data_IF_150769996405
#
_entry.id   IF_150769996405
#
_cell.length_a   1.000
_cell.length_b   1.000
_cell.length_c   1.000
_cell.angle_alpha   90.00
_cell.angle_beta   90.00
_cell.angle_gamma   90.00
#
_symmetry.space_group_name_H-M   'P 1'
#
loop_
_entity.id
_entity.type
_entity.pdbx_description
1 polymer ?
#
# COMPACT_ATOMS: atom_id res chain seq x y z
N UNK A 1 3.79 4.65 -6.39
CA UNK A 1 4.73 6.27 -6.07
C UNK A 1 5.11 6.66 -6.87
N UNK A 2 3.79 8.26 -6.78
CA UNK A 2 4.44 9.34 -7.96
C UNK A 2 5.68 9.59 -8.40
N UNK A 3 6.89 8.90 -7.80
CA UNK A 3 8.06 9.24 -8.52
C UNK A 3 8.07 7.95 -9.67
N UNK A 4 7.38 7.37 -10.13
CA UNK A 4 7.24 6.32 -11.39
C UNK A 4 6.26 7.38 -12.65
N UNK A 5 5.20 8.09 -12.26
CA UNK A 5 4.17 8.52 -12.83
C UNK A 5 5.06 10.17 -13.32
N UNK A 6 5.93 10.72 -12.12
CA UNK A 6 6.92 11.92 -12.35
C UNK A 6 7.89 11.20 -13.54
N UNK A 7 8.52 10.08 -13.88
CA UNK A 7 9.28 9.52 -14.81
C UNK A 7 8.95 9.45 -16.44
N UNK A 8 7.79 9.11 -16.36
CA UNK A 8 6.74 8.85 -17.49
C UNK A 8 6.59 10.14 -17.98
N UNK A 9 6.25 11.27 -16.71
CA UNK A 9 5.83 12.32 -17.36
C UNK A 9 6.69 13.21 -18.32
N UNK A 10 7.65 13.41 -16.87
CA UNK A 10 9.40 14.05 -17.41
C UNK A 10 9.89 13.25 -18.89
N UNK A 11 9.49 11.96 -19.41
CA UNK A 11 10.34 10.91 -20.67
C UNK A 11 9.23 11.42 -21.97
N UNK A 12 7.91 11.99 -21.75
CA UNK A 12 7.14 12.26 -22.61
C UNK A 12 6.89 13.52 -22.93
N UNK A 13 7.02 14.47 -21.60
CA UNK A 13 6.64 15.98 -21.80
C UNK A 13 7.50 17.09 -21.27
N UNK A 14 8.39 16.67 -20.80
CA UNK A 14 9.74 16.99 -19.88
C UNK A 14 10.07 18.19 -20.88
N UNK A 15 10.61 18.05 -21.77
CA UNK A 15 11.27 18.84 -22.81
C UNK A 15 10.16 19.91 -23.02
N UNK A 16 9.09 19.96 -23.03
CA UNK A 16 7.79 21.09 -23.63
C UNK A 16 7.24 21.35 -22.39
N UNK A 17 7.04 20.70 -21.28
CA UNK A 17 6.25 20.60 -20.13
C UNK A 17 6.57 20.77 -19.34
N UNK A 18 8.07 21.39 -18.15
CA UNK A 18 8.44 20.49 -16.82
C UNK A 18 7.95 20.20 -15.65
N UNK A 19 7.75 19.19 -15.03
CA UNK A 19 6.84 18.95 -13.97
C UNK A 19 7.57 19.10 -12.76
N UNK A 20 7.51 19.98 -11.54
CA UNK A 20 8.03 20.15 -10.38
C UNK A 20 7.37 19.44 -9.20
N UNK A 21 8.20 18.52 -8.71
CA UNK A 21 7.50 18.09 -7.49
C UNK A 21 7.64 19.19 -6.16
N UNK A 22 6.85 19.86 -5.84
CA UNK A 22 6.67 20.98 -4.78
C UNK A 22 6.45 19.78 -3.18
N UNK A 23 7.37 19.67 -2.57
CA UNK A 23 7.08 18.97 -1.24
C UNK A 23 6.34 19.94 -0.02
N UNK A 24 5.05 19.43 0.53
CA UNK A 24 4.85 20.31 1.43
C UNK A 24 4.90 20.28 2.92
N UNK A 25 5.31 20.85 3.64
CA UNK A 25 4.95 20.11 5.14
C UNK A 25 4.17 19.50 5.63
N UNK A 26 4.28 18.85 6.88
CA UNK A 26 3.06 18.27 7.59
C UNK A 26 1.93 19.17 7.82
N UNK A 27 2.28 20.43 8.26
CA UNK A 27 1.13 21.64 8.87
C UNK A 27 0.14 22.36 7.95
N UNK A 28 1.15 22.51 6.38
CA UNK A 28 0.18 22.84 5.47
C UNK A 28 -0.57 22.39 5.07
N UNK A 29 -1.23 23.14 4.45
CA UNK A 29 -2.73 22.78 3.73
C UNK A 29 -2.48 22.51 2.44
N UNK A 30 -2.93 21.62 1.89
CA UNK A 30 -2.48 21.69 0.47
C UNK A 30 -3.37 22.51 -0.75
N UNK A 31 -4.63 22.70 0.12
CA UNK A 31 -5.88 23.39 -0.67
C UNK A 31 -5.53 24.90 -0.66
N UNK A 32 -4.88 25.54 0.24
CA UNK A 32 -4.31 26.79 0.93
C UNK A 32 -3.20 26.99 -0.58
N UNK A 33 -2.46 26.16 -0.85
CA UNK A 33 -0.90 26.35 -1.26
C UNK A 33 -2.07 26.34 -3.33
N UNK A 34 -3.23 25.78 -3.09
CA UNK A 34 -3.65 25.72 -4.93
C UNK A 34 -4.41 26.64 -5.30
N UNK A 35 -4.79 27.37 -4.08
CA UNK A 35 -5.28 28.57 -4.36
C UNK A 35 -4.57 29.87 -4.33
N UNK A 36 -3.43 29.55 -3.57
CA UNK A 36 -2.27 30.68 -3.73
C UNK A 36 -1.43 30.68 -5.76
N UNK A 37 -2.17 29.47 -5.77
CA UNK A 37 -1.53 29.36 -7.26
C UNK A 37 0.26 28.68 -7.57
N UNK A 38 0.32 28.33 -6.29
CA UNK A 38 1.61 27.88 -5.69
C UNK A 38 1.80 26.33 -6.51
N UNK A 39 1.14 25.77 -6.14
CA UNK A 39 0.77 24.60 -7.10
C UNK A 39 -0.37 24.85 -8.14
N UNK A 40 -0.37 23.87 -9.15
CA UNK A 40 -1.31 23.26 -10.67
C UNK A 40 -1.94 22.11 -9.76
N UNK A 41 -2.03 21.17 -8.82
CA UNK A 41 -2.25 19.98 -8.81
C UNK A 41 -1.81 20.03 -7.55
N UNK A 42 -2.58 18.89 -6.06
CA UNK A 42 -1.89 18.63 -4.80
C UNK A 42 -2.41 16.91 -5.26
N UNK A 43 -1.00 16.07 -4.51
CA UNK A 43 -1.59 14.50 -4.34
C UNK A 43 -1.86 14.55 -2.62
N UNK A 44 -2.83 14.27 -2.02
CA UNK A 44 -3.36 14.37 -0.96
C UNK A 44 -4.30 13.04 -0.22
N UNK A 45 -4.71 13.25 1.16
CA UNK A 45 -5.49 12.03 1.73
C UNK A 45 -6.87 12.93 2.18
N UNK A 46 -8.15 12.78 0.83
CA UNK A 46 -9.02 13.39 1.30
C UNK A 46 -9.64 13.52 2.76
N UNK A 47 -9.24 12.27 3.95
CA UNK A 47 -9.66 12.19 5.49
C UNK A 47 -8.69 13.53 6.08
N UNK A 48 -7.36 13.70 5.33
CA UNK A 48 -6.40 15.46 5.88
C UNK A 48 -6.78 16.39 5.73
N UNK A 49 -7.60 16.36 4.51
CA UNK A 49 -7.80 17.87 3.76
C UNK A 49 -9.41 17.54 3.59
N UNK A 50 -10.73 17.80 4.10
CA UNK A 50 -12.09 17.80 3.74
C UNK A 50 -12.48 18.27 3.10
N UNK A 51 -12.00 19.44 2.78
CA UNK A 51 -12.37 20.30 1.76
C UNK A 51 -12.20 20.21 0.33
N UNK A 52 -11.34 19.20 0.28
CA UNK A 52 -11.14 18.54 -1.31
C UNK A 52 -11.95 18.05 -1.90
N UNK A 53 -13.48 17.86 -1.09
CA UNK A 53 -14.83 17.09 -1.56
C UNK A 53 -15.63 17.74 -1.95
N UNK A 54 -15.49 19.29 -1.91
CA UNK A 54 -16.22 20.59 -2.50
C UNK A 54 -15.93 20.68 -3.84
N UNK A 55 -16.96 19.67 -4.74
CA UNK A 55 -17.06 19.38 -5.84
C UNK A 55 -17.08 20.65 -7.05
N UNK A 56 -17.70 22.11 -5.98
CA UNK A 56 -17.79 23.46 -7.18
C UNK A 56 -16.61 24.04 -6.85
N UNK A 57 -15.63 23.50 -6.40
CA UNK A 57 -14.22 24.69 -6.19
C UNK A 57 -13.26 23.46 -6.98
N UNK A 58 -13.19 22.26 -6.55
CA UNK A 58 -12.43 21.11 -6.83
C UNK A 58 -12.57 20.14 -7.44
N UNK A 59 -11.61 19.79 -8.73
CA UNK A 59 -11.79 18.71 -9.36
C UNK A 59 -11.12 17.22 -8.35
N UNK A 60 -11.13 16.48 -8.34
CA UNK A 60 -10.20 14.94 -7.80
C UNK A 60 -10.79 13.59 -8.51
N UNK A 61 -9.28 13.09 -8.65
CA UNK A 61 -9.90 11.48 -8.83
C UNK A 61 -8.63 11.19 -8.16
N UNK A 62 -9.13 10.04 -7.59
CA UNK A 62 -8.78 9.04 -6.55
C UNK A 62 -7.69 8.15 -7.77
N UNK A 63 -6.39 7.84 -7.01
CA UNK A 63 -5.21 7.18 -7.83
C UNK A 63 -4.88 6.08 -7.28
N UNK A 64 -5.03 6.17 -6.11
CA UNK A 64 -4.70 4.52 -5.55
C UNK A 64 -5.21 4.72 -4.14
N UNK A 65 -4.83 3.28 -3.50
CA UNK A 65 -5.15 3.19 -1.96
C UNK A 65 -4.00 2.59 -0.92
N UNK A 66 -4.38 3.08 0.09
CA UNK A 66 -2.78 2.99 1.14
C UNK A 66 -3.50 1.83 2.44
N UNK A 67 -2.55 1.18 2.18
CA UNK A 67 -2.60 0.15 3.25
C UNK A 67 -1.92 0.29 4.54
N UNK A 68 -2.76 0.62 5.46
CA UNK A 68 -2.30 0.84 7.33
C UNK A 68 -1.32 0.00 7.31
N UNK A 69 -0.16 0.00 8.21
CA UNK A 69 0.56 -0.49 8.37
C UNK A 69 1.22 -0.10 9.77
N UNK A 70 1.08 -0.96 10.99
CA UNK A 70 1.80 -0.33 12.02
C UNK A 70 3.61 -0.06 11.94
N UNK A 71 4.52 0.65 12.52
CA UNK A 71 5.46 0.66 12.84
C UNK A 71 5.95 0.28 14.31
N UNK A 72 6.90 -0.55 14.25
CA UNK A 72 7.47 -1.18 15.60
C UNK A 72 8.58 -0.97 15.25
N UNK A 73 9.43 -1.41 16.75
CA UNK A 73 10.57 -2.01 16.94
C UNK A 73 11.34 -3.28 16.13
N UNK A 74 12.40 -3.25 15.45
CA UNK A 74 12.65 -4.41 14.71
C UNK A 74 12.97 -5.51 15.67
N UNK A 75 12.74 -5.52 16.87
CA UNK A 75 12.94 -6.62 17.83
C UNK A 75 11.96 -6.77 18.83
N UNK A 76 10.70 -6.16 18.39
CA UNK A 76 9.45 -6.63 18.95
C UNK A 76 8.74 -7.64 18.94
N UNK A 77 8.08 -8.33 19.75
CA UNK A 77 7.24 -9.71 19.77
C UNK A 77 6.30 -9.66 18.59
N UNK A 78 5.50 -8.75 18.15
CA UNK A 78 4.52 -8.68 17.24
C UNK A 78 5.43 -9.04 15.68
N UNK A 79 6.84 -8.68 15.33
CA UNK A 79 7.87 -8.63 14.53
C UNK A 79 7.35 -10.33 13.77
N UNK A 80 7.08 -11.48 15.05
CA UNK A 80 6.92 -12.11 14.94
C UNK A 80 5.52 -13.00 13.77
N UNK A 81 4.48 -11.88 13.13
CA UNK A 81 3.77 -11.66 12.56
C UNK A 81 4.19 -11.19 11.34
N UNK A 82 3.40 -12.17 9.82
CA UNK A 82 3.37 -10.95 8.49
C UNK A 82 2.48 -9.83 8.85
N UNK A 83 1.20 -10.25 9.49
CA UNK A 83 0.41 -8.83 9.66
C UNK A 83 0.09 -9.31 11.03
N UNK A 84 -0.42 -7.81 11.43
CA UNK A 84 -0.52 -7.88 12.77
C UNK A 84 -2.36 -7.02 12.96
N UNK A 85 -3.04 -7.72 13.48
CA UNK A 85 -4.54 -7.41 13.14
C UNK A 85 -4.75 -6.33 14.44
N UNK A 86 -5.39 -5.22 14.67
CA UNK A 86 -6.03 -4.70 15.87
C UNK A 86 -6.17 -5.16 17.16
N UNK A 87 -6.72 -6.64 16.69
CA UNK A 87 -6.94 -7.32 18.35
C UNK A 87 -5.51 -7.37 18.60
N UNK A 88 -4.15 -7.42 18.24
CA UNK A 88 -3.21 -8.28 19.00
C UNK A 88 -2.35 -6.99 19.15
N UNK A 89 -2.88 -5.30 18.64
CA UNK A 89 -2.81 -4.04 18.86
C UNK A 89 -3.60 -3.70 20.00
N UNK A 90 -4.04 -4.38 20.51
CA UNK A 90 -5.19 -4.22 21.47
C UNK A 90 -4.00 -3.95 23.21
N UNK A 91 -3.41 -4.72 23.17
CA UNK A 91 -2.15 -4.65 24.50
C UNK A 91 -1.35 -4.00 24.09
N UNK A 92 -1.27 -3.04 23.25
CA UNK A 92 0.18 -2.37 23.14
C UNK A 92 -0.12 -0.62 23.02
N UNK A 93 0.65 0.11 23.05
CA UNK A 93 0.10 1.55 23.33
C UNK A 93 0.58 2.36 21.86
N UNK A 94 -0.74 2.85 21.09
CA UNK A 94 -0.03 3.37 20.25
C UNK A 94 -0.01 5.20 20.72
N UNK A 95 1.05 5.54 19.62
CA UNK A 95 1.69 6.69 19.90
C UNK A 95 0.69 7.45 18.80
N UNK A 96 -0.84 7.47 19.12
CA UNK A 96 -1.67 8.44 18.33
C UNK A 96 -3.39 8.43 19.02
N UNK A 97 -3.69 9.69 18.48
CA UNK A 97 -4.81 9.98 19.06
C UNK A 97 -6.15 8.52 19.09
N UNK A 98 -6.85 8.03 19.84
CA UNK A 98 -8.20 7.10 19.93
C UNK A 98 -8.65 7.48 19.01
N UNK A 99 -9.37 8.67 19.17
CA UNK A 99 -10.55 9.32 17.88
C UNK A 99 -9.85 8.86 16.11
N UNK A 100 -8.54 8.33 16.21
CA UNK A 100 -8.18 8.30 14.57
C UNK A 100 -8.14 7.14 14.21
N UNK A 101 -8.35 6.17 15.14
CA UNK A 101 -8.25 4.61 15.47
C UNK A 101 -9.45 3.86 16.25
N UNK A 102 -10.83 4.32 16.12
CA UNK A 102 -11.91 3.84 16.94
C UNK A 102 -11.86 1.82 16.98
N UNK A 103 -11.62 1.49 16.25
CA UNK A 103 -11.27 0.40 16.38
C UNK A 103 -10.60 -0.42 17.26
N UNK A 104 -9.25 0.12 17.19
CA UNK A 104 -8.54 -0.04 18.45
C UNK A 104 -8.63 0.48 19.86
N UNK A 105 -8.96 1.41 19.92
CA UNK A 105 -9.53 2.09 21.14
C UNK A 105 -10.85 1.84 21.56
N UNK A 106 -11.38 0.99 21.08
CA UNK A 106 -12.24 0.04 22.03
C UNK A 106 -11.68 -1.12 22.65
N UNK A 107 -10.70 -1.66 21.37
CA UNK A 107 -10.18 -2.96 21.97
C UNK A 107 -8.88 -2.55 23.22
N UNK A 108 -8.16 -1.79 23.31
CA UNK A 108 -7.11 -1.07 24.04
C UNK A 108 -8.35 -0.66 25.11
N UNK A 109 -9.70 -0.16 25.76
CA UNK A 109 -10.48 0.12 26.70
C UNK A 109 -10.64 -0.88 27.56
N UNK A 110 -11.11 -2.16 26.88
CA UNK A 110 -11.11 -3.65 27.19
C UNK A 110 -9.77 -4.11 27.74
N UNK A 111 -9.00 -3.77 27.17
CA UNK A 111 -7.69 -4.75 27.41
C UNK A 111 -6.86 -3.79 28.80
N UNK A 112 -7.42 -2.89 28.89
CA UNK A 112 -6.79 -1.54 29.89
C UNK A 112 -7.28 -1.94 31.65
N UNK A 113 -8.93 -2.09 30.66
CA UNK A 113 -10.23 -2.66 32.21
C UNK A 113 -9.67 -3.56 33.11
N UNK A 114 -9.22 -4.58 31.76
CA UNK A 114 -9.22 -6.17 32.70
C UNK A 114 -8.15 -6.31 33.09
N UNK A 115 -6.88 -5.66 32.75
CA UNK A 115 -5.02 -5.51 33.28
C UNK A 115 -5.43 -4.57 34.66
N UNK A 116 -7.03 -3.85 35.14
CA UNK A 116 -6.83 -3.32 35.93
C UNK A 116 -5.87 -1.80 35.71
N UNK A 117 -5.16 -1.14 34.75
CA UNK A 117 -4.50 -0.19 34.11
C UNK A 117 -5.22 0.86 33.74
N UNK A 118 -4.59 1.95 33.62
CA UNK A 118 -5.45 3.46 33.11
C UNK A 118 -4.25 3.58 31.62
N UNK A 119 -5.14 4.42 30.40
CA UNK A 119 -4.48 4.65 29.54
C UNK A 119 -3.29 5.91 30.04
N UNK A 120 -2.19 5.90 29.48
CA UNK A 120 -0.96 6.73 30.05
C UNK A 120 -1.14 8.00 28.75
N UNK A 121 -0.98 9.41 29.30
CA UNK A 121 -1.24 10.29 28.35
C UNK A 121 -0.08 10.27 27.20
N UNK A 122 -0.32 11.08 25.90
CA UNK A 122 0.32 11.11 24.86
C UNK A 122 1.59 12.04 25.20
N UNK A 123 2.36 11.59 24.51
CA UNK A 123 3.60 12.37 24.51
C UNK A 123 3.49 13.74 23.81
N UNK A 124 3.73 15.05 23.91
CA UNK A 124 3.56 15.54 23.12
C UNK A 124 4.40 15.47 21.16
N UNK A 125 3.70 15.60 20.14
CA UNK A 125 4.17 15.25 18.89
C UNK A 125 4.12 16.43 18.48
N UNK A 126 4.74 16.85 17.28
CA UNK A 126 4.58 18.03 16.77
C UNK A 126 4.48 17.54 15.07
N UNK A 127 4.92 16.63 14.95
CA UNK A 127 4.74 15.33 13.37
C UNK A 127 4.93 14.09 13.33
N UNK A 128 4.56 13.74 12.36
CA UNK A 128 4.76 11.70 12.51
C UNK A 128 6.16 11.75 12.83
N UNK A 129 7.17 12.46 12.42
CA UNK A 129 8.75 12.33 12.46
C UNK A 129 8.95 11.93 13.67
N UNK A 130 8.17 13.11 14.71
CA UNK A 130 8.23 12.54 16.29
C UNK A 130 7.69 11.60 16.98
N UNK A 131 6.60 10.79 16.02
CA UNK A 131 5.93 9.54 16.77
C UNK A 131 7.10 8.75 16.20
N UNK A 132 7.71 8.35 15.00
CA UNK A 132 8.50 7.69 14.70
C UNK A 132 9.89 7.60 15.33
N UNK A 133 10.15 8.43 16.19
CA UNK A 133 11.54 9.04 17.09
C UNK A 133 10.99 7.96 18.64
N UNK A 134 10.07 8.45 18.91
CA UNK A 134 9.44 7.60 20.26
C UNK A 134 9.10 6.13 19.96
N UNK A 135 8.43 5.97 18.85
CA UNK A 135 8.76 4.51 18.77
C UNK A 135 9.96 3.55 18.53
N UNK A 136 10.78 4.06 18.28
CA UNK A 136 12.78 3.59 18.01
C UNK A 136 13.08 3.50 19.81
N UNK A 137 12.92 4.47 20.31
CA UNK A 137 12.75 4.45 21.73
C UNK A 137 12.14 3.75 22.50
N UNK A 138 10.98 2.61 21.96
CA UNK A 138 10.13 1.81 22.44
C UNK A 138 9.17 2.33 23.61
N UNK A 139 8.33 3.89 23.41
CA UNK A 139 7.45 4.21 24.03
C UNK A 139 6.27 3.72 23.65
N UNK A 140 5.52 3.18 22.43
CA UNK A 140 4.40 2.58 21.63
C UNK A 140 5.02 2.15 19.97
N UNK A 141 3.77 2.05 19.75
CA UNK A 141 3.76 1.96 18.40
C UNK A 141 3.26 2.90 17.74
N UNK A 142 2.93 3.09 16.17
CA UNK A 142 2.47 3.71 15.38
C UNK A 142 1.74 2.84 14.08
N UNK A 143 0.46 3.52 13.69
CA UNK A 143 -0.25 2.83 12.46
C UNK A 143 -0.45 4.28 11.75
N UNK A 144 0.22 3.99 11.08
CA UNK A 144 0.50 4.91 9.49
C UNK A 144 0.29 4.44 8.01
N UNK A 145 -0.29 4.92 7.31
CA UNK A 145 0.40 4.60 5.63
C UNK A 145 1.48 4.05 4.98
N UNK A 146 1.12 2.88 4.60
CA UNK A 146 2.67 2.39 4.04
C UNK A 146 3.57 3.37 3.40
N UNK A 147 3.14 4.50 2.62
CA UNK A 147 4.19 4.99 2.54
C UNK A 147 4.51 5.90 3.46
N UNK A 148 4.11 6.46 4.12
CA UNK A 148 4.42 7.37 5.27
C UNK A 148 5.66 6.52 6.11
N UNK A 149 5.06 5.42 6.54
CA UNK A 149 6.18 4.38 7.11
C UNK A 149 7.44 4.26 6.00
N UNK A 150 7.54 4.28 4.63
CA UNK A 150 8.57 3.90 4.30
C UNK A 150 9.15 5.46 3.85
N UNK A 151 8.83 6.16 4.09
CA UNK A 151 9.35 7.93 4.15
C UNK A 151 10.28 8.15 5.54
N UNK A 152 9.60 7.61 6.14
CA UNK A 152 10.28 7.67 7.82
C UNK A 152 10.98 6.19 7.99
N UNK A 153 11.63 5.07 6.99
CA UNK A 153 12.53 4.18 7.25
C UNK A 153 13.56 4.27 7.84
N UNK A 154 13.97 3.62 8.68
CA UNK A 154 14.93 3.45 9.83
C UNK A 154 15.32 1.97 10.16
N UNK A 155 16.83 1.33 10.22
CA UNK A 155 17.48 0.01 9.98
C UNK A 155 16.64 -0.60 11.47
N UNK A 156 16.69 -0.02 12.69
CA UNK A 156 16.09 -0.18 13.94
C UNK A 156 14.02 -0.56 13.77
N UNK A 157 13.85 -0.06 13.06
CA UNK A 157 12.11 -0.09 12.83
C UNK A 157 11.84 -0.91 11.82
N UNK A 158 10.90 -1.60 11.81
CA UNK A 158 9.93 -1.96 10.63
C UNK A 158 8.80 -1.84 10.84
N UNK A 159 7.93 -2.57 9.85
CA UNK A 159 6.33 -2.10 9.69
C UNK A 159 5.69 -3.84 9.03
N UNK A 160 4.44 -3.96 9.44
CA UNK A 160 3.67 -4.86 9.47
C UNK A 160 2.22 -4.76 8.75
N UNK A 161 1.60 -5.03 8.13
CA UNK A 161 0.48 -4.99 8.03
C UNK A 161 -0.84 -4.80 9.19
N UNK A 162 -1.43 -3.85 8.48
CA UNK A 162 -2.76 -3.82 9.98
C UNK A 162 -4.35 -4.29 8.83
N UNK A 163 -4.69 -5.34 8.32
CA UNK A 163 -5.66 -6.34 7.76
C UNK A 163 -7.28 -5.50 7.73
N UNK A 164 -6.99 -5.68 8.85
CA UNK A 164 -8.51 -4.71 9.73
C UNK A 164 -8.55 -3.26 9.81
N UNK A 165 -7.92 -2.82 9.40
CA UNK A 165 -8.27 -1.39 9.23
C UNK A 165 -8.50 -0.71 7.73
N UNK A 166 -9.06 0.18 7.54
CA UNK A 166 -9.44 0.57 6.08
C UNK A 166 -8.16 1.38 5.78
N UNK A 167 -8.37 1.06 4.11
CA UNK A 167 -7.16 1.58 3.52
C UNK A 167 -7.66 2.93 3.18
N UNK A 168 -6.28 3.79 3.06
CA UNK A 168 -6.54 5.26 3.34
C UNK A 168 -6.45 5.77 1.27
N UNK A 169 -7.10 6.70 0.58
CA UNK A 169 -7.64 7.01 -0.70
C UNK A 169 -6.36 8.27 -0.66
N UNK A 170 -5.53 8.29 -1.90
CA UNK A 170 -4.99 9.14 -2.11
C UNK A 170 -5.30 9.53 -3.84
N UNK A 171 -5.88 11.00 -3.91
CA UNK A 171 -6.15 11.06 -4.54
C UNK A 171 -5.36 12.79 -5.29
N UNK A 172 -5.41 13.09 -6.60
CA UNK A 172 -5.13 13.78 -7.06
C UNK A 172 -6.10 15.27 -7.26
N UNK A 173 -5.96 16.17 -6.97
CA UNK A 173 -6.84 17.40 -6.39
C UNK A 173 -5.91 18.79 -7.25
N UNK A 174 -7.01 19.50 -7.83
CA UNK A 174 -6.91 20.34 -8.84
C UNK A 174 -8.07 21.16 -8.53
N UNK A 175 -7.92 23.28 -8.73
CA UNK A 175 -8.90 23.80 -8.93
C UNK A 175 -9.58 23.52 -10.06
N UNK A 176 -10.66 23.56 -9.87
CA UNK A 176 -12.55 23.92 -10.73
C UNK A 176 -11.87 24.98 -11.76
N UNK A 177 -12.33 24.99 -12.76
CA UNK A 177 -12.33 26.01 -13.95
C UNK A 177 -13.87 26.20 -13.80
N UNK A 178 -14.66 27.55 -12.79
CA UNK A 178 -15.86 27.87 -13.22
C UNK A 178 -16.18 28.74 -14.46
N UNK A 179 -16.97 28.14 -14.76
CA UNK A 179 -17.03 28.76 -16.25
C UNK A 179 -16.41 28.80 -17.71
N UNK A 180 -15.87 27.16 -18.24
CA UNK A 180 -14.74 27.11 -19.45
C UNK A 180 -14.65 28.08 -20.63
N UNK A 181 -15.69 29.05 -20.98
CA UNK A 181 -16.20 29.08 -21.73
C UNK A 181 -15.65 31.02 -22.00
N UNK A 182 -15.83 31.51 -20.47
CA UNK A 182 -15.24 32.72 -19.99
C UNK A 182 -13.51 32.90 -19.43
N UNK A 183 -13.15 31.70 -18.81
CA UNK A 183 -11.82 30.84 -18.55
C UNK A 183 -11.07 31.24 -19.64
N UNK A 184 -9.83 31.87 -19.64
CA UNK A 184 -9.27 32.67 -20.76
C UNK A 184 -8.28 31.08 -21.24
N UNK A 185 -8.13 31.16 -22.18
CA UNK A 185 -7.00 30.05 -23.38
C UNK A 185 -6.34 28.97 -22.25
N UNK A 186 -5.46 29.89 -21.69
CA UNK A 186 -4.11 29.48 -20.59
C UNK A 186 -4.67 28.49 -19.60
N UNK A 187 -5.84 28.74 -18.99
CA UNK A 187 -6.73 28.10 -17.75
C UNK A 187 -7.12 26.70 -18.61
N UNK A 188 -7.61 26.82 -20.12
CA UNK A 188 -8.21 25.54 -20.70
C UNK A 188 -7.11 24.35 -21.00
N UNK A 189 -6.09 25.62 -21.11
CA UNK A 189 -4.20 24.70 -21.51
C UNK A 189 -3.85 24.13 -20.56
N UNK A 190 -3.64 24.84 -19.27
CA UNK A 190 -3.66 24.15 -18.07
C UNK A 190 -4.38 22.95 -17.27
N UNK A 191 -5.74 22.82 -17.35
CA UNK A 191 -6.24 21.73 -17.75
C UNK A 191 -6.30 20.70 -18.22
N UNK A 192 -6.25 20.90 -19.64
CA UNK A 192 -5.92 20.00 -20.23
C UNK A 192 -4.40 19.13 -20.00
N UNK A 193 -3.25 20.16 -19.51
CA UNK A 193 -1.81 19.18 -18.78
C UNK A 193 -2.19 18.44 -17.47
N UNK A 194 -3.61 18.87 -16.81
CA UNK A 194 -3.61 18.24 -15.98
C UNK A 194 -4.31 16.90 -16.21
N UNK A 195 -5.38 16.91 -17.30
CA UNK A 195 -5.69 15.37 -17.30
C UNK A 195 -4.64 14.68 -18.55
N UNK A 196 -4.32 15.41 -18.94
CA UNK A 196 -2.86 14.45 -19.70
C UNK A 196 -1.63 13.53 -18.57
N UNK A 197 -1.75 14.07 -17.17
CA UNK A 197 -0.79 13.91 -16.03
C UNK A 197 -1.68 12.64 -15.72
N UNK A 198 -3.65 13.11 -15.48
CA UNK A 198 -4.22 11.64 -15.08
C UNK A 198 -4.75 10.96 -15.90
N UNK A 199 -4.06 10.48 -17.10
CA UNK A 199 -4.09 9.77 -18.26
C UNK A 199 -2.98 9.15 -18.00
N UNK A 200 -1.80 9.46 -17.18
CA UNK A 200 -0.48 8.55 -17.15
C UNK A 200 -0.61 8.02 -15.63
N UNK A 201 -1.34 8.33 -14.52
CA UNK A 201 -1.43 8.10 -13.46
C UNK A 201 -2.38 6.43 -13.73
N UNK A 202 -3.60 6.61 -14.61
CA UNK A 202 -4.55 5.67 -14.62
C UNK A 202 -3.50 4.69 -15.86
N UNK A 203 -2.69 4.79 -16.45
CA UNK A 203 -1.53 3.52 -16.92
C UNK A 203 -1.69 4.03 -18.59
N UNK A 204 -2.40 4.92 -18.76
CA UNK A 204 -2.26 5.36 -20.57
C UNK A 204 -0.92 5.32 -20.95
N UNK A 205 -0.73 4.44 -22.20
CA UNK A 205 0.75 4.22 -22.76
C UNK A 205 0.60 5.41 -23.48
N UNK A 206 1.80 6.50 -24.36
CA UNK A 206 1.86 7.08 -25.12
C UNK A 206 1.69 6.36 -26.45
N UNK A 207 0.66 6.97 -27.26
CA UNK A 207 0.02 6.75 -28.45
C UNK A 207 -1.36 6.27 -28.14
N UNK A 208 -2.38 5.98 -27.06
CA UNK A 208 -3.49 6.07 -27.14
C UNK A 208 -4.63 6.63 -26.90
N UNK A 209 -4.54 7.83 -28.21
CA UNK A 209 -5.73 8.28 -28.63
C UNK A 209 -7.21 7.33 -29.07
N UNK A 210 -7.92 7.88 -28.16
CA UNK A 210 -9.42 7.28 -28.77
C UNK A 210 -9.91 7.95 -29.50
N UNK A 211 -9.49 7.08 -31.10
CA UNK A 211 -10.08 7.74 -32.27
C UNK A 211 -8.81 6.46 -33.11
N UNK A 212 -9.69 5.33 -33.73
CA UNK A 212 -9.10 4.43 -34.71
C UNK A 212 -8.56 3.04 -34.42
N UNK A 213 -9.36 2.78 -33.73
CA UNK A 213 -9.48 1.07 -34.19
C UNK A 213 -10.39 -0.17 -32.98
N UNK A 214 -11.24 0.19 -32.84
CA UNK A 214 -12.40 -0.83 -32.29
C UNK A 214 -12.86 -1.43 -33.34
N UNK A 215 -13.09 -2.66 -34.26
CA UNK A 215 -13.49 -3.92 -34.63
C UNK A 215 -12.74 -4.31 -35.63
N UNK A 216 -12.08 -5.43 -35.25
CA UNK A 216 -13.16 -6.80 -34.62
C UNK A 216 -11.45 -7.60 -34.49
N UNK A 217 -12.21 -8.21 -33.23
CA UNK A 217 -11.22 -9.62 -33.04
C UNK A 217 -12.49 -10.72 -31.91
N UNK A 218 -13.21 -11.50 -32.50
CA UNK A 218 -14.37 -12.45 -31.99
C UNK A 218 -12.93 -13.49 -32.25
N UNK A 219 -12.09 -14.04 -30.69
CA UNK A 219 -12.56 -15.20 -29.88
C UNK A 219 -11.49 -16.77 -30.18
N UNK A 220 -11.07 -16.73 -29.75
CA UNK A 220 -10.37 -18.56 -29.51
C UNK A 220 -10.98 -19.81 -30.12
N UNK A 221 -10.99 -20.30 -31.26
CA UNK A 221 -12.15 -21.69 -31.77
C UNK A 221 -11.55 -22.96 -30.56
N UNK A 222 -12.45 -23.71 -29.81
CA UNK A 222 -12.37 -24.79 -29.27
C UNK A 222 -11.75 -25.91 -30.07
N UNK A 223 -10.68 -26.93 -29.44
CA UNK A 223 -10.41 -27.40 -29.88
C UNK A 223 -11.90 -28.98 -29.50
N UNK A 224 -12.55 -29.58 -29.90
CA UNK A 224 -13.06 -31.13 -30.56
C UNK A 224 -12.61 -31.16 -32.08
N UNK A 225 -12.23 -32.44 -32.18
CA UNK A 225 -13.24 -34.08 -31.42
C UNK A 225 -12.33 -34.63 -32.74
N UNK A 226 -11.51 -35.76 -32.72
CA UNK A 226 -11.15 -37.54 -32.97
C UNK A 226 -12.00 -37.73 -34.21
N UNK A 227 -11.33 -37.55 -34.97
CA UNK A 227 -11.21 -39.18 -35.94
C UNK A 227 -10.29 -39.95 -36.02
N UNK A 228 -11.03 -41.35 -35.78
CA UNK A 228 -10.61 -42.61 -36.00
C UNK A 228 -9.69 -43.05 -37.47
N UNK A 229 -8.86 -43.89 -37.11
CA UNK A 229 -8.26 -44.82 -38.40
C UNK A 229 -7.44 -45.79 -37.87
N UNK A 230 -8.03 -47.37 -37.81
CA UNK A 230 -7.62 -48.40 -37.66
C UNK A 230 -6.62 -49.38 -38.19
N UNK A 231 -5.71 -50.11 -36.57
CA UNK A 231 -5.21 -50.90 -37.11
C UNK A 231 -4.57 -51.59 -36.17
N UNK A 232 -5.04 -53.03 -35.56
CA UNK A 232 -4.68 -54.09 -34.94
C UNK A 232 -3.03 -54.39 -34.14
N UNK A 233 -3.56 -55.19 -33.15
CA UNK A 233 -2.89 -56.49 -32.78
C UNK A 233 -2.74 -56.67 -31.77
N UNK A 234 -2.66 -57.84 -30.81
CA UNK A 234 -2.10 -58.43 -29.46
C UNK A 234 -1.16 -57.66 -28.63
N UNK A 235 -1.62 -58.61 -27.51
CA UNK A 235 -1.89 -59.50 -26.68
C UNK A 235 -1.34 -59.30 -25.04
N UNK A 236 -2.20 -60.26 -24.27
CA UNK A 236 -1.79 -60.15 -23.33
C UNK A 236 -1.53 -59.57 -21.66
N UNK A 237 -2.49 -59.36 -21.04
CA UNK A 237 -2.60 -60.23 -19.92
C UNK A 237 -2.01 -60.10 -18.29
N UNK A 238 -2.17 -59.92 -17.53
CA UNK A 238 -2.39 -59.72 -16.10
C UNK A 238 -1.00 -59.67 -15.37
N UNK A 239 -1.08 -58.88 -14.03
CA UNK A 239 -1.74 -59.07 -12.78
C UNK A 239 -1.01 -58.75 -11.47
N UNK A 240 -0.61 -58.18 -11.03
CA UNK A 240 -0.45 -58.22 -9.36
C UNK A 240 0.39 -57.47 -8.73
N UNK A 241 -0.13 -56.65 -7.91
CA UNK A 241 0.81 -56.09 -6.68
C UNK A 241 1.01 -57.17 -5.65
N UNK A 242 1.50 -57.49 -4.79
CA UNK A 242 1.92 -55.74 -3.81
C UNK A 242 3.28 -56.04 -2.95
N UNK A 243 3.72 -55.07 -2.06
CA UNK A 243 3.95 -55.15 -0.80
C UNK A 243 5.70 -55.69 -0.11
N UNK A 244 6.25 -55.00 0.21
CA UNK A 244 7.27 -55.37 1.48
C UNK A 244 8.17 -54.40 2.18
N UNK A 245 7.87 -54.31 2.96
CA UNK A 245 9.22 -53.22 3.54
C UNK A 245 10.04 -53.99 4.35
N UNK A 246 10.82 -53.59 5.62
CA UNK A 246 12.36 -53.17 5.34
C UNK A 246 12.82 -53.92 5.99
N UNK A 247 14.79 -53.49 6.28
CA UNK A 247 15.60 -54.11 6.44
C UNK A 247 16.48 -52.79 7.32
N UNK A 248 16.93 -54.01 8.52
CA UNK A 248 17.81 -53.11 10.12
C UNK A 248 18.84 -53.42 10.01
N UNK A 249 19.68 -52.53 10.19
CA UNK A 249 21.52 -52.99 10.38
C UNK A 249 22.24 -52.58 11.62
N UNK A 250 22.58 -53.14 12.89
CA UNK A 250 22.53 -52.51 14.02
C UNK A 250 24.29 -52.96 14.09
N UNK A 251 25.22 -52.39 14.86
CA UNK A 251 25.90 -53.17 15.87
C UNK A 251 26.90 -51.69 16.82
N UNK A 252 26.93 -51.51 17.95
CA UNK A 252 27.56 -51.22 19.04
C UNK A 252 28.38 -52.04 19.16
N UNK A 253 29.28 -51.94 20.66
CA UNK A 253 29.73 -51.14 21.80
C UNK A 253 31.62 -51.09 22.39
N UNK A 254 31.83 -50.17 22.40
CA UNK A 254 32.41 -50.37 24.08
C UNK A 254 33.42 -48.75 24.05
N UNK A 255 34.15 -48.37 25.05
CA UNK A 255 33.57 -48.39 26.45
C UNK A 255 35.25 -47.93 27.05
N UNK A 256 35.59 -46.73 27.70
CA UNK A 256 36.56 -46.47 28.59
C UNK A 256 36.67 -45.43 28.92
N UNK A 257 35.85 -44.61 29.86
CA UNK A 257 36.44 -44.57 31.21
C UNK A 257 37.62 -43.66 31.67
N UNK A 258 37.11 -42.14 32.49
CA UNK A 258 37.64 -41.13 33.61
C UNK A 258 38.77 -40.51 33.62
N UNK A 259 38.98 -39.34 33.57
CA UNK A 259 39.53 -38.38 34.82
C UNK A 259 40.68 -38.50 34.83
N UNK A 260 41.30 -37.43 35.72
CA UNK A 260 41.46 -35.89 35.37
C UNK A 260 42.47 -35.70 35.78
N UNK A 261 42.56 -34.14 35.38
CA UNK A 261 43.39 -32.80 35.76
C UNK A 261 42.60 -31.87 35.76
#
# INVERSE_FOLDING_TARGET
>A
MPSKWFGRWRERFGARIPLDPVPLEEDEDPLAVLQRREAHAALLRPEAAPGSRDRDRWNAVALYRERPVVVLPADHVLTLLEEVPVAELAGERLLQDPAELPAWARLRAEHLLAAGETERELPAMRHTGDAVELVAAGLGLLVVPMSVARLHHRKDLVHRPVPDLPETEVHLVWPRLLEPQASGEQATAEEAVIQEFVGITRGRRAGSSRGEAAQERPAPAGKRGRVSGDRTAAGSRRTRSPSSAPRRGRKTPRRGRRSPR
#
